data_IF_357308865804
#
_entry.id   IF_357308865804
#
_cell.length_a   1.000
_cell.length_b   1.000
_cell.length_c   1.000
_cell.angle_alpha   90.00
_cell.angle_beta   90.00
_cell.angle_gamma   90.00
#
_symmetry.space_group_name_H-M   'P 1'
#
loop_
_entity.id
_entity.type
_entity.pdbx_description
1 polymer ?
#
# COMPACT_ATOMS: atom_id res chain seq x y z
N UNK A 1 13.17 10.76 21.33
CA UNK A 1 12.32 9.59 21.36
C UNK A 1 11.62 8.90 20.34
N UNK A 2 11.74 9.26 19.28
CA UNK A 2 11.35 9.29 17.69
C UNK A 2 11.69 8.43 16.88
N UNK A 3 12.25 7.25 16.95
CA UNK A 3 12.80 6.08 16.75
C UNK A 3 12.06 4.73 16.00
N UNK A 4 10.70 4.64 16.25
CA UNK A 4 9.52 3.76 16.14
C UNK A 4 8.91 3.84 14.71
N UNK A 5 8.25 3.30 14.00
CA UNK A 5 6.94 3.48 13.18
C UNK A 5 5.65 2.48 14.17
N UNK A 6 4.49 3.32 13.38
CA UNK A 6 3.49 2.83 14.52
C UNK A 6 2.45 2.78 13.28
N UNK A 7 2.54 1.29 13.00
CA UNK A 7 1.69 0.06 12.26
C UNK A 7 -0.01 0.35 12.86
N UNK A 8 -0.52 0.79 11.82
CA UNK A 8 -1.88 0.61 12.24
C UNK A 8 -2.69 -0.12 11.12
N UNK A 9 -3.39 -1.13 11.54
CA UNK A 9 -4.20 -1.73 10.45
C UNK A 9 -5.60 -1.90 11.15
N UNK A 10 -7.26 -2.40 10.48
CA UNK A 10 -8.38 -2.18 10.58
C UNK A 10 -8.94 -3.81 10.06
N UNK A 11 -9.35 -4.57 11.31
CA UNK A 11 -10.45 -5.71 11.57
C UNK A 11 -11.31 -5.32 11.31
N UNK A 12 -12.30 -6.06 10.15
CA UNK A 12 -13.81 -5.55 10.09
C UNK A 12 -14.49 -7.17 10.82
N UNK A 13 -13.38 -8.09 10.88
CA UNK A 13 -14.47 -9.28 11.37
C UNK A 13 -13.25 -9.87 11.83
N UNK A 14 -12.95 -10.81 12.51
CA UNK A 14 -12.60 -12.16 13.24
C UNK A 14 -12.55 -13.45 13.05
N UNK A 15 -11.92 -13.91 12.98
CA UNK A 15 -11.94 -15.99 12.76
C UNK A 15 -10.92 -16.30 13.63
N UNK A 16 -11.58 -17.34 14.39
CA UNK A 16 -10.97 -17.95 15.07
C UNK A 16 -9.67 -18.55 14.68
N UNK A 17 -8.38 -18.62 15.95
CA UNK A 17 -7.26 -18.38 15.33
C UNK A 17 -6.58 -17.94 14.81
N UNK A 18 -6.87 -17.30 14.10
CA UNK A 18 -6.47 -16.22 12.97
C UNK A 18 -5.97 -15.11 13.62
N UNK A 19 -4.34 -14.73 12.79
CA UNK A 19 -3.38 -13.84 13.80
C UNK A 19 -2.78 -13.31 12.60
N UNK A 20 -2.27 -11.90 12.88
CA UNK A 20 -1.49 -10.98 12.46
C UNK A 20 -0.14 -11.12 12.59
N UNK A 21 0.51 -11.13 11.11
CA UNK A 21 1.70 -11.07 10.55
C UNK A 21 2.45 -9.85 9.89
N UNK A 22 3.49 -9.66 10.35
CA UNK A 22 4.09 -8.73 9.54
C UNK A 22 5.53 -9.16 9.40
N UNK A 23 5.99 -8.76 7.95
CA UNK A 23 7.05 -8.35 6.88
C UNK A 23 7.40 -7.27 6.22
N UNK A 24 8.95 -7.32 6.28
CA UNK A 24 9.54 -6.07 5.18
C UNK A 24 9.67 -6.56 4.11
N UNK A 25 9.55 -5.90 3.41
CA UNK A 25 9.54 -5.27 1.92
C UNK A 25 10.90 -4.68 1.64
N UNK A 26 11.67 -5.08 0.22
CA UNK A 26 12.20 -4.33 -0.05
C UNK A 26 11.62 -3.04 -1.29
N UNK A 27 12.22 -2.58 -2.12
CA UNK A 27 11.21 -1.35 -2.81
C UNK A 27 10.83 -2.50 -4.21
N UNK A 28 11.10 -3.43 -4.38
CA UNK A 28 11.03 -4.07 -5.37
C UNK A 28 9.22 -5.45 -4.65
N UNK A 29 8.83 -4.58 -3.91
CA UNK A 29 8.05 -5.59 -3.15
C UNK A 29 8.53 -7.14 -3.00
N UNK A 30 9.75 -7.56 -3.02
CA UNK A 30 10.31 -8.54 -2.30
C UNK A 30 10.92 -8.63 -0.74
N UNK A 31 9.82 -9.75 -0.04
CA UNK A 31 10.28 -9.82 1.50
C UNK A 31 11.44 -10.19 1.85
N UNK A 32 11.95 -8.79 2.12
CA UNK A 32 13.60 -9.12 2.88
C UNK A 32 13.74 -9.56 4.39
N UNK A 33 12.73 -9.30 5.31
CA UNK A 33 12.64 -9.64 6.88
C UNK A 33 11.12 -10.50 7.37
N UNK A 34 10.98 -11.16 7.54
CA UNK A 34 9.64 -11.53 8.41
C UNK A 34 9.96 -11.28 10.08
N UNK A 35 9.04 -10.32 10.78
CA UNK A 35 8.95 -10.07 11.78
C UNK A 35 7.81 -11.05 12.92
N UNK A 36 7.10 -12.06 11.86
CA UNK A 36 5.84 -13.26 12.38
C UNK A 36 4.71 -12.37 12.83
N UNK A 37 4.67 -13.11 13.75
CA UNK A 37 2.82 -13.16 14.80
C UNK A 37 3.26 -11.68 14.97
N UNK A 38 2.65 -10.57 14.87
CA UNK A 38 2.85 -9.49 15.64
C UNK A 38 0.85 -9.23 16.41
N UNK A 39 0.00 -10.36 16.36
CA UNK A 39 -1.11 -10.22 17.31
C UNK A 39 -1.99 -11.47 16.89
N UNK A 40 -3.46 -12.00 17.85
CA UNK A 40 -3.91 -12.55 17.77
C UNK A 40 -5.03 -11.98 18.40
N UNK A 41 -6.13 -11.28 17.71
CA UNK A 41 -7.44 -10.15 17.62
C UNK A 41 -8.24 -11.09 18.13
N UNK A 42 -8.86 -10.51 18.98
CA UNK A 42 -10.26 -11.17 19.67
C UNK A 42 -11.05 -10.33 19.27
N UNK A 43 -11.18 -9.23 18.70
CA UNK A 43 -12.34 -8.01 18.51
C UNK A 43 -12.11 -7.12 17.16
N UNK A 44 -13.23 -6.86 16.22
CA UNK A 44 -12.74 -5.87 15.58
C UNK A 44 -12.76 -4.41 15.50
N UNK A 45 -11.83 -3.80 14.98
CA UNK A 45 -11.42 -2.16 15.19
C UNK A 45 -10.09 -1.80 14.72
N UNK A 46 -9.75 -1.27 15.27
CA UNK A 46 -8.20 -0.69 14.49
C UNK A 46 -7.57 -0.98 15.29
N UNK A 47 -6.31 -1.69 15.48
CA UNK A 47 -5.17 -2.57 16.05
C UNK A 47 -3.94 -1.42 15.74
N UNK A 48 -2.74 -1.52 16.50
CA UNK A 48 -1.13 -0.51 16.82
C UNK A 48 -0.67 -1.48 16.63
N UNK A 49 0.58 -1.49 15.96
CA UNK A 49 1.72 -2.11 16.07
C UNK A 49 2.96 -1.67 16.04
N UNK A 50 4.08 -1.07 17.01
CA UNK A 50 5.09 -0.38 17.17
C UNK A 50 6.56 -1.04 16.88
N UNK A 51 7.06 -0.68 15.78
CA UNK A 51 8.25 -1.54 15.03
C UNK A 51 9.36 -0.31 15.36
N UNK A 52 10.78 -0.79 15.45
CA UNK A 52 11.22 0.18 15.42
C UNK A 52 12.01 0.57 13.87
N UNK A 53 12.54 1.78 13.54
CA UNK A 53 13.13 2.48 12.55
C UNK A 53 14.17 2.09 12.25
N UNK A 54 15.27 1.56 12.86
CA UNK A 54 16.14 0.86 12.99
C UNK A 54 16.24 -0.41 12.42
N UNK A 55 15.09 -0.99 11.55
CA UNK A 55 14.78 -2.39 10.99
C UNK A 55 14.82 -2.00 9.40
N UNK A 56 14.56 -1.29 9.45
CA UNK A 56 14.41 -0.44 7.95
C UNK A 56 15.04 0.27 6.99
N UNK A 57 15.46 -0.64 5.99
CA UNK A 57 16.40 0.75 5.14
C UNK A 57 15.17 1.34 4.18
N UNK A 58 16.56 2.56 3.82
CA UNK A 58 15.28 3.83 3.16
C UNK A 58 14.44 3.24 1.56
N UNK A 59 13.75 3.31 1.45
CA UNK A 59 12.33 2.80 0.87
C UNK A 59 12.04 1.33 0.83
N UNK A 60 12.42 1.11 2.33
CA UNK A 60 11.85 -0.62 2.35
C UNK A 60 10.12 -0.18 2.61
N UNK A 61 9.43 -1.74 2.48
CA UNK A 61 7.97 -1.08 2.82
C UNK A 61 7.45 -2.57 3.74
N UNK A 62 6.70 -1.97 4.85
CA UNK A 62 5.43 -3.52 5.37
C UNK A 62 4.59 -3.57 4.73
N UNK A 63 4.73 -5.53 4.85
CA UNK A 63 3.25 -6.20 4.59
C UNK A 63 2.93 -6.59 6.08
N UNK A 64 1.86 -5.90 6.19
CA UNK A 64 0.27 -6.78 7.61
C UNK A 64 -0.29 -7.71 6.44
N UNK A 65 -0.16 -8.77 7.28
CA UNK A 65 -1.14 -9.45 7.12
C UNK A 65 -2.15 -10.29 8.10
N UNK A 66 -3.66 -10.66 7.87
CA UNK A 66 -4.18 -11.11 9.00
C UNK A 66 -4.39 -12.65 8.05
N UNK A 67 -3.99 -13.49 9.09
CA UNK A 67 -3.68 -15.46 8.31
C UNK A 67 -4.93 -16.19 9.33
N UNK A 68 -5.30 -17.34 8.99
CA UNK A 68 -5.53 -18.35 9.34
C UNK A 68 -4.79 -19.15 10.22
N UNK A 69 -5.46 -19.65 10.63
CA UNK A 69 -3.88 -20.82 11.95
C UNK A 69 -3.56 -21.72 10.90
N UNK A 70 -4.04 -21.62 9.49
CA UNK A 70 -3.46 -22.83 8.62
C UNK A 70 -2.28 -21.83 7.45
N UNK A 71 -2.32 -20.96 7.67
CA UNK A 71 -1.50 -19.86 6.98
C UNK A 71 -2.28 -19.09 5.91
N UNK A 72 -3.46 -19.16 5.72
CA UNK A 72 -4.06 -18.72 4.53
C UNK A 72 -4.21 -17.02 4.69
N UNK A 73 -3.88 -16.45 4.00
CA UNK A 73 -4.26 -14.95 3.74
C UNK A 73 -5.54 -14.14 3.82
N UNK A 74 -6.39 -13.95 4.79
CA UNK A 74 -7.73 -13.47 4.88
C UNK A 74 -7.55 -12.29 4.15
N UNK A 75 -6.53 -11.03 4.76
CA UNK A 75 -6.39 -9.96 4.68
C UNK A 75 -4.93 -9.09 4.74
N UNK A 76 -4.58 -8.36 3.54
CA UNK A 76 -3.27 -7.85 3.84
C UNK A 76 -3.67 -6.81 3.19
N UNK A 77 -1.99 -5.44 3.73
CA UNK A 77 -1.84 -4.26 3.69
C UNK A 77 -0.29 -4.35 3.29
N UNK A 78 -0.09 -3.84 1.81
CA UNK A 78 1.44 -3.54 2.34
C UNK A 78 1.75 -1.54 1.75
N UNK A 79 2.87 -0.88 2.46
CA UNK A 79 2.76 -0.07 2.36
C UNK A 79 4.59 0.36 2.36
N UNK A 80 4.98 1.24 1.21
CA UNK A 80 6.13 1.53 1.39
C UNK A 80 6.32 2.57 2.65
N UNK A 81 7.40 2.56 3.17
CA UNK A 81 7.99 3.63 3.99
C UNK A 81 8.88 4.62 3.33
N UNK A 82 8.23 5.85 2.76
CA UNK A 82 9.14 6.65 2.06
C UNK A 82 9.45 7.72 2.31
N UNK A 83 10.81 8.05 2.46
CA UNK A 83 10.96 9.67 2.74
C UNK A 83 11.19 10.22 1.29
N UNK A 84 10.04 11.23 1.12
CA UNK A 84 10.10 11.83 0.10
C UNK A 84 11.29 13.25 0.08
N UNK A 85 12.14 12.64 -1.01
CA UNK A 85 12.94 14.27 -1.46
C UNK A 85 12.67 14.69 -2.38
N UNK A 86 11.71 14.57 -2.81
CA UNK A 86 10.73 15.39 -3.97
C UNK A 86 9.73 16.35 -3.13
N UNK A 87 9.40 17.95 -3.15
CA UNK A 87 8.69 18.69 -2.71
C UNK A 87 7.42 18.11 -3.97
N UNK A 88 6.35 18.12 -3.51
CA UNK A 88 5.15 18.50 -3.88
C UNK A 88 4.93 19.47 -5.33
N UNK A 89 4.69 19.92 -6.38
CA UNK A 89 4.43 20.97 -7.47
C UNK A 89 3.51 22.03 -7.04
N UNK A 90 4.35 22.98 -6.24
CA UNK A 90 3.45 24.26 -5.94
C UNK A 90 3.29 24.77 -7.43
N UNK A 91 1.83 24.78 -7.23
CA UNK A 91 1.11 26.10 -7.96
C UNK A 91 1.68 27.60 -8.00
N UNK A 92 2.21 29.27 -9.00
CA UNK A 92 2.85 29.93 -7.96
C UNK A 92 1.71 30.76 -7.55
N UNK A 93 2.00 30.57 -5.96
CA UNK A 93 0.83 31.78 -5.22
C UNK A 93 1.93 32.65 -4.82
N UNK A 94 1.49 33.81 -5.36
CA UNK A 94 2.11 35.20 -4.80
C UNK A 94 3.20 34.99 -3.03
N UNK A 95 4.23 36.21 -3.06
CA UNK A 95 4.44 35.74 -1.83
C UNK A 95 4.21 36.24 -0.57
N UNK A 96 3.49 35.74 0.31
CA UNK A 96 3.47 35.86 1.83
C UNK A 96 4.76 35.29 2.76
N UNK A 97 4.57 36.25 3.92
CA UNK A 97 6.18 36.19 4.82
C UNK A 97 6.21 35.40 5.04
N UNK A 98 7.30 34.68 5.76
CA UNK A 98 8.54 33.38 5.88
C UNK A 98 7.71 33.02 7.32
N UNK A 99 6.69 32.03 7.05
CA UNK A 99 5.83 30.76 8.06
C UNK A 99 7.53 29.68 8.54
N UNK A 100 7.61 29.76 10.06
CA UNK A 100 7.89 28.33 10.29
C UNK A 100 7.64 27.33 9.51
N UNK A 101 8.63 26.87 8.59
CA UNK A 101 8.31 25.51 8.47
C UNK A 101 7.65 24.21 8.94
N UNK A 102 6.60 24.38 8.77
CA UNK A 102 6.08 23.36 8.83
C UNK A 102 6.34 22.03 8.48
N UNK A 103 6.50 20.66 9.16
CA UNK A 103 6.82 18.90 8.81
C UNK A 103 5.83 18.94 7.76
N UNK A 104 5.81 18.43 6.67
CA UNK A 104 4.91 18.19 5.33
C UNK A 104 4.02 16.83 6.28
N UNK A 105 2.74 17.04 6.82
CA UNK A 105 1.82 16.26 6.83
C UNK A 105 1.51 14.92 6.12
N UNK A 106 2.13 13.66 6.80
CA UNK A 106 2.07 12.26 5.80
C UNK A 106 1.16 12.18 5.31
N UNK A 107 0.05 12.87 5.34
CA UNK A 107 -1.38 12.54 4.95
C UNK A 107 -1.19 11.45 3.22
N UNK A 108 -1.25 10.25 3.69
CA UNK A 108 -1.24 9.04 2.84
C UNK A 108 -1.52 9.69 1.46
N UNK A 109 -0.72 10.13 -0.08
CA UNK A 109 -0.96 10.36 -0.91
C UNK A 109 -2.08 9.28 -1.57
N UNK A 110 -2.31 7.95 -1.12
CA UNK A 110 -3.06 6.85 -1.26
C UNK A 110 -4.45 6.54 -0.14
N UNK A 111 -4.80 6.73 -0.74
CA UNK A 111 -6.37 6.61 1.19
C UNK A 111 -7.07 5.32 0.34
N UNK A 112 -7.27 4.77 -0.01
CA UNK A 112 -8.21 3.78 -0.52
C UNK A 112 -7.61 2.73 -1.65
N UNK A 113 -7.52 0.95 -1.66
CA UNK A 113 -7.57 0.23 -2.85
C UNK A 113 -8.92 -0.49 -2.54
N UNK A 114 -9.61 -0.48 -3.50
CA UNK A 114 -10.95 -1.54 -3.36
C UNK A 114 -11.28 -2.01 -4.46
N UNK A 115 -11.28 -3.60 -4.19
CA UNK A 115 -11.91 -4.13 -5.72
C UNK A 115 -12.97 -4.55 -5.43
N UNK A 116 -13.81 -4.49 -7.03
CA UNK A 116 -14.87 -4.88 -6.89
C UNK A 116 -15.34 -6.00 -8.28
N UNK A 117 -15.71 -6.73 -8.08
CA UNK A 117 -16.34 -7.85 -9.34
C UNK A 117 -17.07 -7.39 -9.88
N UNK A 118 -17.20 -7.15 -11.12
CA UNK A 118 -18.24 -6.80 -11.83
C UNK A 118 -17.28 -7.62 -13.53
N UNK A 119 -18.77 -8.92 -13.40
CA UNK A 119 -18.93 -9.50 -14.87
C UNK A 119 -17.36 -10.28 -15.22
N UNK A 120 -16.72 -10.20 -16.20
CA UNK A 120 -15.47 -10.51 -16.43
C UNK A 120 -14.08 -10.33 -16.19
N UNK A 121 -14.46 -8.34 -15.14
CA UNK A 121 -13.29 -8.08 -14.93
C UNK A 121 -13.46 -7.85 -13.36
N UNK A 122 -12.30 -6.88 -13.22
CA UNK A 122 -12.29 -6.28 -11.35
C UNK A 122 -12.36 -5.10 -11.74
N UNK A 123 -12.83 -3.79 -11.31
CA UNK A 123 -12.98 -2.90 -11.36
C UNK A 123 -12.12 -2.47 -9.73
N UNK A 124 -11.12 -1.79 -9.82
CA UNK A 124 -10.05 -1.15 -9.26
C UNK A 124 -9.98 0.08 -9.05
N UNK A 125 -10.89 0.41 -7.88
CA UNK A 125 -10.94 1.95 -6.99
C UNK A 125 -9.63 2.36 -6.11
N UNK A 126 -9.20 3.51 -6.68
CA UNK A 126 -8.24 4.22 -5.75
C UNK A 126 -8.52 5.42 -5.72
N UNK A 127 -7.83 6.10 -4.82
CA UNK A 127 -8.20 7.39 -4.30
C UNK A 127 -6.56 8.11 -3.83
N UNK A 128 -6.17 9.51 -4.28
CA UNK A 128 -4.89 10.10 -4.50
C UNK A 128 -5.60 11.49 -3.65
N UNK A 129 -4.81 11.62 -2.81
CA UNK A 129 -4.66 13.24 -1.93
C UNK A 129 -4.16 14.13 -2.90
N UNK A 130 -3.10 13.79 -3.13
CA UNK A 130 -1.66 14.54 -4.05
C UNK A 130 -1.30 13.94 -5.60
N UNK A 131 -1.20 14.78 -6.08
CA UNK A 131 -0.89 14.34 -7.61
C UNK A 131 0.66 15.01 -8.05
N UNK A 132 1.72 14.14 -8.21
CA UNK A 132 3.22 14.76 -8.34
C UNK A 132 3.17 15.19 -9.68
N UNK A 133 3.83 15.53 -10.77
CA UNK A 133 3.45 16.20 -11.99
C UNK A 133 4.30 15.01 -13.17
N UNK A 134 5.85 14.28 -12.78
CA UNK A 134 6.02 13.56 -13.38
C UNK A 134 5.48 12.20 -12.66
N UNK A 135 4.84 12.06 -11.97
CA UNK A 135 3.91 10.69 -11.39
C UNK A 135 3.19 9.89 -12.26
N UNK A 136 3.03 8.34 -12.30
CA UNK A 136 2.36 7.50 -13.11
C UNK A 136 2.20 6.64 -12.09
N UNK A 137 0.49 6.28 -12.30
CA UNK A 137 0.01 4.65 -11.54
C UNK A 137 0.73 3.38 -12.01
N UNK A 138 1.06 2.51 -11.45
CA UNK A 138 1.47 1.17 -11.92
C UNK A 138 0.70 -0.08 -11.22
N UNK A 139 0.53 -0.88 -12.12
CA UNK A 139 -0.37 -2.41 -11.17
C UNK A 139 0.71 -3.34 -11.65
N UNK A 140 0.62 -4.36 -10.39
CA UNK A 140 1.34 -5.09 -10.50
C UNK A 140 0.59 -6.65 -10.39
N UNK A 141 0.32 -7.87 -10.57
CA UNK A 141 -0.11 -9.16 -9.66
C UNK A 141 0.62 -9.40 -9.15
N UNK A 142 0.39 -9.87 -7.57
CA UNK A 142 1.23 -10.35 -7.00
C UNK A 142 0.25 -12.20 -6.94
N UNK A 143 1.62 -13.48 -6.68
CA UNK A 143 1.10 -14.31 -6.17
C UNK A 143 0.63 -14.56 -4.48
N UNK A 144 0.14 -15.07 -4.05
CA UNK A 144 -0.45 -15.69 -2.83
C UNK A 144 0.83 -15.34 -1.28
N UNK A 145 2.05 -14.92 -2.26
CA UNK A 145 3.04 -14.78 -1.23
C UNK A 145 3.51 -13.54 -1.15
N UNK A 146 2.77 -12.87 -1.62
CA UNK A 146 3.47 -10.82 -1.84
C UNK A 146 3.92 -10.91 -3.40
N UNK A 147 4.49 -12.05 -3.90
CA UNK A 147 5.68 -11.98 -5.07
C UNK A 147 5.15 -11.67 -6.45
N UNK A 148 6.04 -10.95 -7.36
CA UNK A 148 5.20 -10.03 -8.58
C UNK A 148 5.58 -10.84 -9.06
N UNK A 149 4.44 -11.42 -9.82
CA UNK A 149 4.19 -12.68 -11.09
C UNK A 149 3.94 -11.37 -12.45
N UNK A 150 3.58 -10.80 -12.39
CA UNK A 150 3.20 -10.37 -13.59
C UNK A 150 2.93 -8.50 -13.50
N UNK A 151 3.91 -7.58 -13.97
CA UNK A 151 4.11 -6.03 -14.36
C UNK A 151 2.61 -6.34 -15.37
N UNK A 152 1.51 -5.21 -15.10
CA UNK A 152 0.20 -4.71 -16.14
C UNK A 152 1.55 -3.26 -16.62
N UNK A 153 1.84 -2.55 -15.63
CA UNK A 153 2.71 -1.33 -16.12
C UNK A 153 2.05 -0.07 -15.83
N UNK A 154 2.17 1.06 -16.67
CA UNK A 154 1.77 2.36 -16.45
C UNK A 154 -0.03 2.06 -16.93
N UNK A 155 -0.88 2.30 -15.65
CA UNK A 155 -2.12 2.36 -15.55
C UNK A 155 -3.12 4.02 -15.81
N UNK A 156 -2.22 4.95 -15.57
CA UNK A 156 -2.62 6.53 -15.91
C UNK A 156 -1.45 7.30 -15.56
N UNK A 157 -1.75 8.14 -15.38
CA UNK A 157 -1.35 9.62 -15.05
C UNK A 157 -1.80 10.69 -14.68
N UNK A 158 -2.49 10.77 -13.48
CA UNK A 158 -3.17 11.29 -12.57
C UNK A 158 -3.08 12.69 -13.10
N UNK A 159 -3.72 13.44 -13.31
CA UNK A 159 -3.62 15.19 -13.23
C UNK A 159 -4.15 15.85 -12.04
N UNK A 160 -5.10 15.29 -11.51
CA UNK A 160 -5.52 15.63 -10.54
C UNK A 160 -6.36 14.71 -9.58
N UNK A 161 -5.99 14.91 -7.91
CA UNK A 161 -6.37 14.11 -7.08
C UNK A 161 -7.80 13.92 -6.59
N UNK A 162 -8.11 13.04 -6.01
CA UNK A 162 -9.43 12.27 -6.06
C UNK A 162 -9.31 10.77 -6.57
N UNK A 163 -10.82 10.48 -6.67
CA UNK A 163 -10.84 8.83 -6.68
C UNK A 163 -10.79 8.35 -8.38
N UNK A 164 -10.29 7.39 -8.52
CA UNK A 164 -10.12 7.09 -9.57
C UNK A 164 -10.46 5.87 -9.87
N UNK A 165 -10.63 5.00 -10.80
CA UNK A 165 -10.72 3.73 -11.27
C UNK A 165 -10.13 3.24 -12.30
N UNK A 166 -9.74 1.84 -12.62
CA UNK A 166 -8.89 1.02 -13.54
C UNK A 166 -9.62 -0.11 -13.83
N UNK A 167 -10.00 -1.11 -15.12
CA UNK A 167 -10.67 -1.83 -15.42
C UNK A 167 -9.71 -3.21 -15.57
N UNK A 168 -9.44 -4.53 -15.09
CA UNK A 168 -8.65 -5.32 -15.63
C UNK A 168 -9.53 -6.61 -15.89
N UNK A 169 -9.06 -7.52 -16.76
CA UNK A 169 -9.74 -8.90 -16.43
C UNK A 169 -9.54 -9.84 -16.00
N UNK A 170 -10.21 -10.48 -15.32
CA UNK A 170 -10.28 -11.59 -14.27
C UNK A 170 -9.36 -12.34 -14.95
N UNK A 171 -9.37 -12.57 -16.18
CA UNK A 171 -8.75 -13.76 -17.02
C UNK A 171 -6.70 -13.46 -16.53
N UNK A 172 -6.42 -12.48 -16.33
CA UNK A 172 -4.96 -11.78 -16.09
C UNK A 172 -4.62 -12.69 -14.36
N UNK A 173 -6.28 -13.18 -13.68
CA UNK A 173 -5.83 -13.84 -12.36
C UNK A 173 -5.89 -14.92 -12.22
N UNK A 174 -5.03 -15.73 -11.09
CA UNK A 174 -5.39 -16.96 -10.40
C UNK A 174 -5.98 -16.67 -9.09
N UNK A 175 -6.82 -17.80 -8.73
CA UNK A 175 -6.95 -17.91 -7.25
C UNK A 175 -5.93 -17.65 -6.05
N UNK A 176 -6.41 -16.59 -5.42
CA UNK A 176 -5.58 -16.12 -4.28
C UNK A 176 -4.19 -15.03 -5.15
N UNK A 177 -4.09 -15.03 -6.11
CA UNK A 177 -3.54 -13.43 -7.05
C UNK A 177 -4.26 -12.17 -5.82
N UNK A 178 -3.13 -11.42 -5.89
CA UNK A 178 -3.39 -10.08 -5.28
C UNK A 178 -3.15 -9.02 -6.65
N UNK A 179 -3.23 -7.62 -6.33
CA UNK A 179 -2.54 -6.57 -7.00
C UNK A 179 -1.68 -6.21 -5.49
N UNK A 180 -0.98 -4.97 -6.42
CA UNK A 180 -0.02 -4.50 -5.79
C UNK A 180 -0.21 -3.06 -6.98
N UNK A 181 -0.74 -1.85 -6.25
CA UNK A 181 -0.42 -0.48 -6.92
C UNK A 181 0.24 0.57 -6.48
N UNK A 182 1.38 0.98 -7.73
CA UNK A 182 2.50 2.01 -6.88
C UNK A 182 2.17 3.05 -7.78
N UNK A 183 2.39 4.19 -7.02
CA UNK A 183 2.59 5.64 -7.97
C UNK A 183 4.16 6.24 -7.53
N UNK A 184 4.44 5.72 -8.61
CA UNK A 184 6.03 6.14 -9.33
C UNK A 184 6.44 7.71 -9.59
N UNK A 185 7.04 8.00 -9.38
CA UNK A 185 7.58 9.02 -10.50
C UNK A 185 8.52 8.81 -11.69
N UNK A 186 8.99 9.33 -12.23
CA UNK A 186 9.37 9.21 -13.20
C UNK A 186 10.77 8.51 -13.29
N UNK A 187 11.44 9.17 -12.32
CA UNK A 187 12.63 8.13 -12.36
C UNK A 187 12.46 6.56 -11.54
N UNK A 188 11.44 6.27 -11.05
CA UNK A 188 11.22 4.97 -10.18
C UNK A 188 11.21 5.12 -9.26
N UNK A 189 11.03 6.69 -8.42
CA UNK A 189 10.83 6.39 -7.17
C UNK A 189 9.21 6.10 -6.75
N UNK A 190 9.11 4.83 -5.88
CA UNK A 190 7.42 4.70 -5.25
C UNK A 190 7.00 6.12 -4.34
N UNK A 191 6.04 7.01 -4.61
CA UNK A 191 5.65 7.50 -4.01
C UNK A 191 4.52 7.32 -2.89
N UNK A 192 3.55 6.10 -3.56
CA UNK A 192 2.90 5.62 -2.34
C UNK A 192 2.26 4.43 -2.94
N UNK A 193 2.23 3.02 -2.06
CA UNK A 193 1.04 2.39 -3.08
C UNK A 193 0.71 0.96 -2.10
N UNK A 194 0.03 0.50 -2.24
CA UNK A 194 -1.02 -0.33 -1.80
C UNK A 194 -1.16 -1.71 -2.17
N UNK A 195 -1.20 -3.43 -1.54
CA UNK A 195 -1.20 -3.86 -2.34
C UNK A 195 -2.82 -4.64 -1.58
N UNK A 196 -3.07 -5.25 -2.17
CA UNK A 196 -4.49 -6.62 -1.77
C UNK A 196 -4.66 -7.69 -2.46
N UNK A 197 -4.62 -8.58 -1.81
CA UNK A 197 -5.28 -10.16 -2.85
C UNK A 197 -6.71 -9.92 -2.63
N UNK A 198 -6.84 -10.76 -4.44
CA UNK A 198 -8.42 -10.59 -4.30
C UNK A 198 -8.91 -11.78 -3.55
N UNK A 199 -9.56 -11.94 -2.68
CA UNK A 199 -10.52 -12.96 -2.09
C UNK A 199 -12.04 -13.37 -3.11
N UNK A 200 -11.87 -14.25 -3.34
CA UNK A 200 -12.94 -14.92 -4.28
C UNK A 200 -12.60 -15.42 -5.39
N UNK A 201 -11.70 -16.68 -6.12
CA UNK A 201 -12.54 -17.33 -6.91
C UNK A 201 -12.75 -18.99 -6.87
#
# INVERSE_FOLDING_TARGET
>A
MDDDYIVTYTLNKIYEGATVHLEIMNQRGQIIKTIGEIGAPTETGTQKYTISKAEFQKNDGIIVEYRTKDGQVLTGLAQHIINPKTEPSTVPSIPLEPETPELPDFSNAFTTLKFTASGENYIITYALTEVYKDATMHLEIMNQRGQIIKTIGVIGAPTEAGTQKYIISKAEFQKGDGVIMEYKTSDGQILTGAAKHIMGL
#
